data_IF_478497749488
#
_entry.id   IF_478497749488
#
_cell.length_a   1.000
_cell.length_b   1.000
_cell.length_c   1.000
_cell.angle_alpha   90.00
_cell.angle_beta   90.00
_cell.angle_gamma   90.00
#
_symmetry.space_group_name_H-M   'P 1'
#
loop_
_entity.id
_entity.type
_entity.pdbx_description
1 polymer ?
#
# COMPACT_ATOMS: atom_id res chain seq x y z
N UNK A 1 -12.97 -2.33 -13.89
CA UNK A 1 -12.18 -2.75 -12.98
C UNK A 1 -10.90 -1.47 -12.71
N UNK A 2 -10.34 -1.60 -11.40
CA UNK A 2 -9.29 -0.49 -11.35
C UNK A 2 -8.12 -1.83 -12.00
N UNK A 3 -7.27 -0.84 -13.03
CA UNK A 3 -5.96 -1.87 -13.09
C UNK A 3 -4.83 -1.09 -12.50
N UNK A 4 -3.64 -1.93 -12.54
CA UNK A 4 -2.85 -1.00 -11.62
C UNK A 4 -2.06 0.45 -12.48
N UNK A 5 -1.74 0.00 -14.17
CA UNK A 5 -1.49 1.22 -14.55
C UNK A 5 -2.21 2.55 -15.02
N UNK A 6 -3.50 1.77 -14.77
CA UNK A 6 -4.45 3.61 -14.40
C UNK A 6 -4.61 3.94 -12.90
N UNK A 7 -3.64 3.46 -12.24
CA UNK A 7 -3.39 4.13 -11.34
C UNK A 7 -2.34 5.38 -11.03
N UNK A 8 -2.55 6.74 -10.46
CA UNK A 8 -1.71 7.29 -10.07
C UNK A 8 -0.76 7.01 -8.71
N UNK A 9 0.39 7.36 -8.69
CA UNK A 9 1.19 6.99 -7.28
C UNK A 9 0.35 6.97 -5.80
N UNK A 10 -0.10 8.10 -5.61
CA UNK A 10 -1.14 8.46 -4.38
C UNK A 10 -2.32 7.87 -4.65
N UNK A 11 -2.90 7.30 -5.61
CA UNK A 11 -3.71 6.11 -5.74
C UNK A 11 -3.41 4.41 -5.34
N UNK A 12 -2.03 4.40 -5.58
CA UNK A 12 -1.43 3.08 -5.32
C UNK A 12 -1.24 3.40 -3.51
N UNK A 13 -1.04 4.04 -3.22
CA UNK A 13 -0.43 4.19 -1.84
C UNK A 13 -1.60 4.42 -1.17
N UNK A 14 -2.83 4.86 -1.44
CA UNK A 14 -3.97 4.63 -0.94
C UNK A 14 -4.30 3.49 -0.53
N UNK A 15 -4.28 2.60 -1.86
CA UNK A 15 -4.72 1.18 -2.05
C UNK A 15 -3.65 0.30 -0.91
N UNK A 16 -3.00 0.49 -1.23
CA UNK A 16 -1.80 -0.41 -0.22
C UNK A 16 -2.18 -0.17 1.18
N UNK A 17 -2.27 1.49 1.25
CA UNK A 17 -2.68 1.70 2.62
C UNK A 17 -3.73 0.92 3.27
N UNK A 18 -4.88 1.03 2.63
CA UNK A 18 -6.23 0.13 2.74
C UNK A 18 -6.23 -1.17 3.02
N UNK A 19 -5.39 -1.76 2.07
CA UNK A 19 -5.79 -3.22 1.86
C UNK A 19 -4.53 -3.77 2.89
N UNK A 20 -3.33 -3.27 3.51
CA UNK A 20 -2.63 -3.68 4.27
C UNK A 20 -3.81 -3.86 5.55
N UNK A 21 -2.73 -4.92 6.68
CA UNK A 21 -3.05 -4.91 8.05
C UNK A 21 -2.96 -4.29 9.06
N UNK A 22 -3.55 -4.09 9.92
CA UNK A 22 -4.21 -2.84 11.04
C UNK A 22 -2.54 -2.93 11.78
N UNK A 23 -1.99 -3.64 12.32
CA UNK A 23 -0.85 -4.41 12.76
C UNK A 23 0.52 -4.20 12.07
N UNK A 24 0.28 -3.89 10.98
CA UNK A 24 1.52 -3.31 10.16
C UNK A 24 1.47 -2.27 9.24
N UNK A 25 0.32 -1.32 9.91
CA UNK A 25 0.49 0.04 9.46
C UNK A 25 0.48 1.18 11.19
N UNK A 26 1.27 2.32 10.76
CA UNK A 26 1.24 3.17 11.62
C UNK A 26 0.73 4.26 11.52
N UNK A 27 0.36 5.60 12.29
CA UNK A 27 0.16 6.27 12.13
C UNK A 27 0.97 7.40 13.39
N UNK A 28 1.69 8.26 12.65
CA UNK A 28 2.59 8.75 13.79
C UNK A 28 2.79 10.32 13.02
N UNK A 29 2.60 11.24 13.93
CA UNK A 29 2.10 12.82 13.67
C UNK A 29 1.36 12.87 12.72
N UNK A 30 0.63 12.29 12.34
CA UNK A 30 -0.52 12.46 11.03
C UNK A 30 -0.11 11.66 10.13
N UNK A 31 1.15 11.37 9.90
CA UNK A 31 2.22 10.52 8.54
C UNK A 31 1.27 8.90 8.62
N UNK A 32 0.98 8.62 7.33
CA UNK A 32 0.62 7.13 7.59
C UNK A 32 1.91 6.60 7.10
N UNK A 33 1.98 5.43 7.48
CA UNK A 33 3.10 4.47 7.51
C UNK A 33 3.06 3.08 7.27
N UNK A 34 3.84 2.24 7.24
CA UNK A 34 3.89 0.72 6.90
C UNK A 34 4.92 -0.13 7.14
N UNK A 35 4.82 -1.32 8.03
CA UNK A 35 6.08 -2.14 8.18
C UNK A 35 6.57 -2.39 6.90
N UNK A 36 7.44 -2.89 6.82
CA UNK A 36 8.63 -3.28 5.51
C UNK A 36 9.78 -3.92 5.89
N UNK A 37 10.18 -4.80 5.16
CA UNK A 37 11.33 -5.50 5.49
C UNK A 37 12.74 -5.13 4.43
N UNK A 38 13.76 -3.97 4.89
CA UNK A 38 14.82 -3.61 3.83
C UNK A 38 15.85 -4.42 4.64
N UNK A 39 16.22 -5.43 4.87
CA UNK A 39 16.95 -6.45 5.47
C UNK A 39 16.73 -6.69 6.61
N UNK A 40 16.51 -5.28 7.36
CA UNK A 40 15.55 -5.56 8.94
C UNK A 40 14.47 -5.01 9.16
N UNK A 41 13.08 -4.93 9.56
CA UNK A 41 12.01 -4.69 9.75
C UNK A 41 11.97 -3.17 10.08
N UNK A 42 11.50 -2.96 9.21
CA UNK A 42 11.68 -0.94 9.36
C UNK A 42 9.80 -0.35 9.60
N UNK A 43 9.88 0.43 10.09
CA UNK A 43 8.49 1.42 10.19
C UNK A 43 8.95 2.54 9.32
N UNK A 44 8.48 2.60 7.62
CA UNK A 44 8.73 3.46 6.40
C UNK A 44 6.93 4.41 5.72
N UNK A 45 7.32 5.30 5.96
CA UNK A 45 6.43 6.59 5.72
C UNK A 45 5.72 6.01 4.04
N UNK A 46 4.80 6.04 4.06
CA UNK A 46 4.07 5.76 2.53
C UNK A 46 4.54 6.57 1.69
N UNK A 47 5.25 7.77 1.81
CA UNK A 47 5.80 8.42 0.51
C UNK A 47 6.81 8.23 0.19
N UNK A 48 7.90 7.41 1.42
CA UNK A 48 9.31 7.08 1.51
C UNK A 48 9.22 5.35 0.91
N UNK A 49 8.00 4.44 0.16
CA UNK A 49 8.39 3.49 -0.25
C UNK A 49 8.67 3.63 -1.73
N UNK A 50 9.53 2.35 -2.47
CA UNK A 50 10.04 2.48 -3.48
C UNK A 50 9.00 2.30 -4.26
N UNK A 51 9.06 2.12 -5.67
CA UNK A 51 8.76 1.87 -6.73
C UNK A 51 8.11 0.30 -6.89
N UNK A 52 9.66 0.38 -6.57
CA UNK A 52 9.97 -1.41 -6.40
C UNK A 52 8.95 -2.18 -5.46
N UNK A 53 8.68 -1.32 -4.28
CA UNK A 53 8.01 -1.80 -2.91
C UNK A 53 6.77 -1.75 -3.46
N UNK A 54 6.04 -0.51 -4.05
CA UNK A 54 4.57 -0.42 -4.55
C UNK A 54 4.64 -1.23 -5.63
N UNK A 55 5.28 -1.72 -6.48
CA UNK A 55 4.63 -2.81 -7.70
C UNK A 55 4.85 -3.99 -6.79
N UNK A 56 5.37 -4.49 -5.79
CA UNK A 56 5.01 -5.85 -5.25
C UNK A 56 4.11 -6.20 -4.35
N UNK A 57 3.19 -5.11 -3.88
CA UNK A 57 2.45 -5.00 -3.21
C UNK A 57 0.91 -4.51 -3.76
N UNK A 58 1.02 -3.54 -4.89
CA UNK A 58 -0.26 -2.75 -5.43
C UNK A 58 -1.35 -4.21 -5.94
N UNK A 59 -1.03 -5.24 -6.78
CA UNK A 59 -1.56 -6.18 -7.48
C UNK A 59 -2.22 -6.56 -6.70
N UNK A 60 -1.52 -7.39 -5.30
CA UNK A 60 -2.72 -7.46 -3.90
C UNK A 60 -3.88 -6.39 -3.67
N UNK A 61 -3.36 -5.71 -3.51
CA UNK A 61 -4.64 -4.57 -2.84
C UNK A 61 -5.53 -4.13 -4.01
N UNK A 62 -4.97 -4.01 -5.62
CA UNK A 62 -6.06 -3.99 -6.42
C UNK A 62 -7.16 -5.34 -6.75
N UNK A 63 -6.61 -6.58 -6.29
CA UNK A 63 -6.96 -7.39 -6.66
C UNK A 63 -8.07 -7.92 -5.40
N UNK A 64 -8.12 -7.23 -4.01
CA UNK A 64 -9.02 -6.93 -3.16
C UNK A 64 -9.95 -6.35 -3.04
N UNK A 65 -9.21 -4.70 -3.72
CA UNK A 65 -10.54 -4.25 -3.97
C UNK A 65 -11.39 -4.31 -4.96
N UNK A 66 -11.32 -4.93 -6.29
CA UNK A 66 -12.23 -5.75 -7.32
C UNK A 66 -12.92 -6.62 -6.44
N UNK A 67 -12.28 -7.52 -5.66
CA UNK A 67 -13.33 -8.09 -5.28
C UNK A 67 -14.78 -8.09 -4.38
N UNK A 68 -13.56 -6.54 -3.45
CA UNK A 68 -15.13 -6.43 -2.64
C UNK A 68 -15.76 -5.19 -3.24
N UNK A 69 -15.79 -4.44 -4.33
CA UNK A 69 -15.96 -4.10 -5.18
C UNK A 69 -17.89 -4.64 -5.72
N UNK A 70 -16.87 -5.84 -6.23
CA UNK A 70 -18.25 -6.88 -6.73
C UNK A 70 -19.42 -7.75 -5.73
N UNK A 71 -18.89 -7.45 -4.39
CA UNK A 71 -20.24 -7.54 -3.42
C UNK A 71 -21.44 -6.43 -3.23
#
# INVERSE_FOLDING_TARGET
MKTVDMLSRDEKLALIFKHTHHDYKSHTDGVKAILVCRGATAIVPMEQLTDAEIAARIDYAVNKENKLKRR
#
